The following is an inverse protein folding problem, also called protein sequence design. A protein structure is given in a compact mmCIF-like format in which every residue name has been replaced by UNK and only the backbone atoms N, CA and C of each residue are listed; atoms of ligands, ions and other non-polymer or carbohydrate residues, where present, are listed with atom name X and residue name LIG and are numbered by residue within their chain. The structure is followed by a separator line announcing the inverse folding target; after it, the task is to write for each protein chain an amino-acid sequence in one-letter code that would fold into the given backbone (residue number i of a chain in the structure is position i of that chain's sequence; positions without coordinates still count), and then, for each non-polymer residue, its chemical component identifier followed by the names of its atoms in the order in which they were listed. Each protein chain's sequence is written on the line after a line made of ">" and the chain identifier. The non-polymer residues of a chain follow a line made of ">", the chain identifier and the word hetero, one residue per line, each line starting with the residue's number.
data_IF_650040753441
#
_entry.id   IF_650040753441
#
_cell.length_a   1.000
_cell.length_b   1.000
_cell.length_c   1.000
_cell.angle_alpha   90.00
_cell.angle_beta   90.00
_cell.angle_gamma   90.00
#
_symmetry.space_group_name_H-M   'P 1'
#
loop_
_entity.id
_entity.type
_entity.pdbx_description
1 polymer ?
#
# COMPACT_ATOMS: atom_id res chain seq x y z
N UNK A 1 -16.47 -23.37 -4.70
CA UNK A 1 -17.87 -22.80 -4.75
C UNK A 1 -17.72 -21.19 -3.96
N UNK A 2 -17.95 -20.29 -5.30
CA UNK A 2 -17.65 -18.51 -4.41
C UNK A 2 -19.42 -18.64 -4.07
N UNK A 3 -19.12 -18.84 -2.31
CA UNK A 3 -20.61 -18.09 -1.62
C UNK A 3 -20.12 -16.77 -1.43
N UNK A 4 -21.60 -15.88 -1.64
CA UNK A 4 -21.43 -14.46 -1.58
C UNK A 4 -21.30 -14.63 0.58
N UNK A 5 -20.93 -13.99 1.07
CA UNK A 5 -20.53 -13.57 2.53
C UNK A 5 -21.71 -13.17 3.35
N UNK A 6 -22.96 -13.55 3.96
CA UNK A 6 -23.86 -13.31 4.34
C UNK A 6 -23.41 -11.93 4.77
N UNK A 7 -24.48 -11.00 5.02
CA UNK A 7 -24.02 -9.67 5.09
C UNK A 7 -23.30 -8.67 4.74
N UNK A 8 -22.49 -8.70 3.28
CA UNK A 8 -21.85 -7.62 2.47
C UNK A 8 -23.30 -7.42 1.19
N UNK A 9 -22.51 -6.42 0.96
CA UNK A 9 -23.12 -5.66 -0.41
C UNK A 9 -22.98 -6.35 -1.49
N UNK A 10 -23.91 -7.17 -2.85
CA UNK A 10 -24.00 -7.36 -3.94
C UNK A 10 -22.52 -6.44 -4.26
N UNK A 11 -21.58 -6.72 -5.40
CA UNK A 11 -20.28 -5.98 -5.72
C UNK A 11 -20.86 -5.04 -7.26
N UNK A 12 -22.04 -5.19 -7.51
CA UNK A 12 -22.48 -4.58 -8.10
C UNK A 12 -23.03 -3.76 -7.89
N UNK A 13 -23.84 -4.02 -7.00
CA UNK A 13 -24.20 -2.84 -5.89
C UNK A 13 -23.39 -1.32 -5.54
N UNK A 14 -22.22 -2.05 -5.03
CA UNK A 14 -21.01 -1.54 -5.00
C UNK A 14 -20.52 -0.43 -6.05
N UNK A 15 -20.24 -1.14 -6.95
CA UNK A 15 -20.11 -0.77 -8.02
C UNK A 15 -21.01 0.59 -8.71
N UNK A 16 -21.66 0.35 -8.60
CA UNK A 16 -22.59 1.73 -8.85
C UNK A 16 -22.03 3.28 -8.12
N UNK A 17 -21.67 2.95 -6.78
CA UNK A 17 -21.56 4.39 -5.91
C UNK A 17 -20.38 4.90 -6.80
N UNK A 18 -19.81 4.67 -7.49
CA UNK A 18 -18.36 5.04 -8.68
C UNK A 18 -17.29 5.13 -7.18
N UNK A 19 -16.08 5.32 -8.21
CA UNK A 19 -14.37 5.28 -7.39
C UNK A 19 -14.85 6.60 -6.34
N UNK A 20 -13.98 6.25 -5.34
CA UNK A 20 -14.29 7.42 -3.89
C UNK A 20 -12.52 7.42 -3.35
N UNK A 21 -12.54 7.87 -1.80
CA UNK A 21 -11.15 8.23 -0.95
C UNK A 21 -11.47 6.45 -0.62
N UNK A 22 -12.28 5.77 -0.62
CA UNK A 22 -12.42 4.64 0.04
C UNK A 22 -12.75 3.80 -1.55
N UNK A 23 -12.86 3.64 -2.48
CA UNK A 23 -13.21 2.80 -3.59
C UNK A 23 -12.64 3.24 -4.75
N UNK A 24 -11.81 1.89 -5.28
CA UNK A 24 -11.37 2.02 -6.09
C UNK A 24 -11.92 0.51 -7.29
N UNK A 25 -11.67 1.48 -8.84
CA UNK A 25 -11.64 0.14 -9.80
C UNK A 25 -10.46 -0.21 -10.79
N UNK A 26 -10.64 -1.39 -10.92
CA UNK A 26 -9.21 -1.63 -11.87
C UNK A 26 -9.95 -2.86 -12.50
N UNK A 27 -9.91 -2.82 -14.26
CA UNK A 27 -10.29 -3.51 -14.94
C UNK A 27 -9.70 -4.64 -15.57
N UNK A 28 -8.48 -4.78 -14.72
CA UNK A 28 -7.40 -6.04 -14.36
C UNK A 28 -6.44 -5.66 -13.48
N UNK A 29 -5.74 -6.89 -13.11
CA UNK A 29 -4.87 -7.05 -12.26
C UNK A 29 -3.36 -7.39 -12.82
N UNK A 30 -3.64 -7.81 -13.79
CA UNK A 30 -2.17 -7.99 -14.68
C UNK A 30 -2.14 -7.93 -16.05
N UNK A 31 -3.35 -7.55 -16.50
CA UNK A 31 -3.42 -7.79 -17.95
C UNK A 31 -3.89 -6.16 -18.30
N UNK A 32 -2.86 -6.21 -19.33
CA UNK A 32 -2.21 -4.74 -20.06
C UNK A 32 -4.00 -4.96 -20.86
N UNK A 33 -5.40 -4.30 -21.10
CA UNK A 33 -6.13 -4.13 -21.99
C UNK A 33 -5.96 -3.46 -23.43
N UNK A 34 -4.75 -2.79 -23.13
CA UNK A 34 -4.19 -1.72 -24.32
C UNK A 34 -3.67 -2.36 -25.36
N UNK A 35 -2.12 -3.24 -24.71
CA UNK A 35 -1.45 -4.19 -25.61
C UNK A 35 -1.68 -5.41 -25.38
N UNK A 36 -2.70 -5.81 -25.25
CA UNK A 36 -3.62 -7.54 -25.46
C UNK A 36 -2.65 -8.18 -24.41
N UNK A 37 -1.80 -8.34 -23.62
CA UNK A 37 -0.62 -9.34 -22.67
C UNK A 37 -0.71 -8.58 -21.11
N UNK A 38 -0.15 -9.89 -20.89
CA UNK A 38 0.59 -9.45 -19.24
C UNK A 38 1.42 -8.42 -18.94
N UNK A 39 1.27 -7.79 -18.12
CA UNK A 39 1.74 -6.23 -17.97
C UNK A 39 2.45 -6.38 -16.59
N UNK A 40 3.52 -6.22 -15.95
CA UNK A 40 4.28 -6.32 -14.46
C UNK A 40 3.99 -5.17 -14.15
N UNK A 41 3.70 -4.03 -14.61
CA UNK A 41 3.37 -2.54 -14.37
C UNK A 41 2.02 -2.81 -13.83
N UNK A 42 1.11 -2.95 -14.24
CA UNK A 42 -0.23 -3.55 -13.90
C UNK A 42 -0.38 -4.14 -12.52
N UNK A 43 0.36 -5.34 -12.07
CA UNK A 43 0.50 -5.86 -10.98
C UNK A 43 0.93 -4.50 -9.82
N UNK A 44 1.90 -3.72 -10.41
CA UNK A 44 3.05 -2.34 -9.38
C UNK A 44 1.41 -1.75 -9.14
N UNK A 45 0.40 -1.73 -9.99
CA UNK A 45 -0.45 -0.64 -10.08
C UNK A 45 -1.55 -1.39 -8.32
N UNK A 46 -1.92 -2.27 -8.83
CA UNK A 46 -2.57 -3.14 -7.75
C UNK A 46 -1.58 -2.87 -6.10
N UNK A 47 -0.81 -3.74 -6.20
CA UNK A 47 -0.02 -3.26 -5.47
C UNK A 47 -0.15 -2.25 -4.36
N UNK A 48 0.28 -0.98 -5.33
CA UNK A 48 0.10 0.02 -4.94
C UNK A 48 -0.86 0.95 -4.26
N UNK A 49 -2.81 0.52 -4.94
CA UNK A 49 -3.56 0.59 -4.50
C UNK A 49 -3.47 0.07 -2.95
N UNK A 50 -3.52 -1.69 -3.24
CA UNK A 50 -3.78 -2.29 -1.27
C UNK A 50 -2.43 -1.38 -0.36
N UNK A 51 -1.32 -1.04 -0.68
CA UNK A 51 -0.39 -0.71 0.06
C UNK A 51 -0.89 0.76 0.70
N UNK A 52 -1.28 1.85 -0.33
CA UNK A 52 -1.94 3.08 -0.15
C UNK A 52 -3.02 2.95 1.02
N UNK A 53 -4.07 1.71 0.52
CA UNK A 53 -5.25 1.56 1.65
C UNK A 53 -4.97 1.45 3.00
N UNK A 54 -3.75 0.56 2.95
CA UNK A 54 -3.25 -0.07 4.58
C UNK A 54 -2.88 1.31 4.85
N UNK A 55 -2.47 2.43 4.33
CA UNK A 55 -1.39 3.18 4.99
C UNK A 55 -2.10 3.92 5.27
N UNK A 56 -3.73 4.30 4.81
CA UNK A 56 -4.83 5.33 5.26
C UNK A 56 -6.20 4.76 5.98
N UNK A 57 -7.04 4.90 5.81
CA UNK A 57 -8.56 4.71 6.59
C UNK A 57 -9.09 2.87 5.74
N UNK A 58 -8.27 2.56 5.50
CA UNK A 58 -8.62 1.15 4.47
C UNK A 58 -9.29 1.64 3.20
N UNK A 59 -10.09 0.34 2.72
CA UNK A 59 -10.77 0.35 1.47
C UNK A 59 -11.48 -0.68 0.77
N UNK A 60 -12.10 -0.36 -0.22
CA UNK A 60 -12.09 -1.56 -1.68
C UNK A 60 -11.63 -1.39 -2.64
N UNK A 61 -11.14 -1.99 -2.79
CA UNK A 61 -10.22 -2.55 -4.54
C UNK A 61 -11.51 -3.51 -5.21
N UNK A 62 -12.25 -3.21 -6.19
CA UNK A 62 -12.85 -4.15 -6.77
C UNK A 62 -11.98 -4.49 -8.39
N UNK A 63 -11.33 -5.72 -8.69
CA UNK A 63 -11.20 -6.18 -9.96
C UNK A 63 -11.50 -6.66 -11.05
N UNK A 64 -11.44 -6.51 -12.52
CA UNK A 64 -12.52 -6.90 -13.11
C UNK A 64 -13.84 -6.12 -13.64
N UNK A 65 -13.42 -4.80 -12.58
CA UNK A 65 -14.44 -3.44 -13.08
C UNK A 65 -13.94 -2.31 -13.77
N UNK A 66 -15.02 -1.86 -15.22
CA UNK A 66 -14.25 -0.50 -15.47
C UNK A 66 -14.23 0.50 -14.93
N UNK A 67 -13.54 1.57 -15.59
CA UNK A 67 -13.84 3.47 -14.98
C UNK A 67 -15.72 3.60 -14.88
N UNK A 68 -16.41 2.86 -15.59
CA UNK A 68 -17.99 2.91 -15.49
C UNK A 68 -18.57 2.62 -14.39
N UNK A 69 -18.23 1.78 -13.95
CA UNK A 69 -18.72 0.67 -13.10
C UNK A 69 -19.30 -0.96 -13.68
N UNK A 70 -18.56 -1.54 -14.73
CA UNK A 70 -19.29 -2.25 -15.89
C UNK A 70 -18.53 -3.68 -15.09
N UNK A 71 -18.92 -4.65 -14.69
CA UNK A 71 -18.56 -6.05 -14.21
C UNK A 71 -18.07 -6.58 -15.20
N UNK A 72 -16.91 -6.54 -15.72
CA UNK A 72 -15.99 -7.30 -17.22
C UNK A 72 -15.79 -8.73 -16.93
N UNK A 73 -15.21 -8.28 -15.73
CA UNK A 73 -14.84 -9.73 -15.11
C UNK A 73 -13.04 -10.21 -15.32
N UNK A 74 -12.57 -11.04 -14.93
CA UNK A 74 -11.01 -11.64 -14.27
C UNK A 74 -10.76 -12.36 -15.74
N UNK A 75 -11.65 -12.51 -17.03
CA UNK A 75 -11.03 -13.29 -18.02
C UNK A 75 -9.87 -13.44 -18.45
N UNK A 76 -9.30 -12.46 -18.80
CA UNK A 76 -8.07 -12.02 -19.91
C UNK A 76 -6.66 -12.32 -18.05
N UNK A 77 -7.16 -12.23 -16.89
CA UNK A 77 -6.07 -12.16 -15.93
C UNK A 77 -6.18 -13.55 -15.83
N UNK A 78 -7.38 -14.29 -15.91
CA UNK A 78 -7.16 -15.70 -15.63
C UNK A 78 -6.54 -16.42 -16.23
N UNK A 79 -6.19 -16.46 -17.72
CA UNK A 79 -5.88 -16.73 -18.87
C UNK A 79 -4.40 -16.70 -18.78
N UNK A 80 -3.62 -15.78 -18.16
CA UNK A 80 -2.07 -15.72 -17.51
C UNK A 80 -1.91 -16.99 -16.79
N UNK A 81 -2.67 -17.35 -15.83
CA UNK A 81 -2.40 -18.38 -14.91
C UNK A 81 -2.64 -19.96 -15.67
N UNK A 82 -1.52 -20.84 -14.70
CA UNK A 82 -1.97 -22.03 -14.99
C UNK A 82 -2.91 -22.79 -15.03
N UNK A 83 -3.55 -22.57 -13.99
CA UNK A 83 -5.70 -22.95 -13.99
C UNK A 83 -6.20 -21.10 -13.48
N UNK A 84 -7.18 -20.99 -14.99
CA UNK A 84 -7.84 -19.85 -15.45
C UNK A 84 -9.02 -20.11 -14.05
N UNK A 85 -8.83 -20.03 -12.82
CA UNK A 85 -9.54 -19.98 -11.69
C UNK A 85 -9.47 -18.73 -11.10
N UNK A 86 -10.31 -18.73 -9.85
CA UNK A 86 -10.49 -17.81 -8.35
C UNK A 86 -9.44 -18.59 -7.35
N UNK A 87 -9.45 -19.45 -7.21
CA UNK A 87 -8.27 -19.94 -6.38
C UNK A 87 -7.25 -19.39 -6.43
N UNK A 88 -6.49 -19.82 -7.93
CA UNK A 88 -5.10 -19.62 -8.67
C UNK A 88 -5.07 -18.15 -8.74
N UNK A 89 -6.33 -17.42 -8.45
CA UNK A 89 -6.20 -15.69 -8.96
C UNK A 89 -5.95 -15.52 -7.38
N UNK A 90 -6.57 -15.83 -6.80
CA UNK A 90 -6.28 -15.90 -4.83
C UNK A 90 -4.48 -15.61 -4.87
N UNK A 91 -4.40 -16.97 -4.60
CA UNK A 91 -2.88 -17.65 -4.62
C UNK A 91 -2.42 -16.65 -5.15
N UNK A 92 -2.09 -16.38 -6.06
CA UNK A 92 -1.20 -15.94 -7.08
C UNK A 92 -1.10 -14.34 -6.54
N UNK A 93 -2.40 -12.94 -6.54
CA UNK A 93 -2.28 -12.21 -5.97
C UNK A 93 -1.92 -12.06 -3.98
N UNK A 94 -2.26 -12.57 -3.33
CA UNK A 94 -1.43 -13.13 -2.24
C UNK A 94 0.18 -13.39 -1.95
N UNK A 95 0.34 -13.67 -3.24
CA UNK A 95 2.29 -14.24 -3.18
C UNK A 95 2.56 -12.90 -3.50
N UNK A 96 2.10 -11.92 -4.52
CA UNK A 96 2.72 -10.83 -4.90
C UNK A 96 2.29 -9.81 -3.77
N UNK A 97 1.42 -9.67 -3.10
CA UNK A 97 1.45 -9.03 -1.89
C UNK A 97 2.51 -9.19 -1.33
N UNK A 98 2.44 -10.43 -0.85
CA UNK A 98 3.65 -11.30 0.34
C UNK A 98 4.96 -10.66 -0.13
N UNK A 99 5.35 -10.80 -1.44
CA UNK A 99 6.47 -10.35 -1.82
C UNK A 99 6.71 -8.85 -1.90
N UNK A 100 5.84 -7.99 -2.22
CA UNK A 100 5.94 -6.79 -2.43
C UNK A 100 6.09 -5.86 -1.23
N UNK A 101 5.26 -6.07 -0.16
CA UNK A 101 4.74 -5.38 0.84
C UNK A 101 5.14 -6.49 2.28
N UNK A 102 5.86 -7.72 2.23
CA UNK A 102 6.17 -8.56 3.58
C UNK A 102 4.72 -8.97 3.80
N UNK A 103 5.01 -10.10 5.00
CA UNK A 103 3.42 -10.91 5.30
C UNK A 103 2.17 -10.05 6.16
N UNK A 104 2.88 -8.62 6.36
CA UNK A 104 1.06 -8.01 6.92
C UNK A 104 0.00 -7.05 5.71
N UNK A 105 0.93 -7.58 4.29
CA UNK A 105 0.00 -7.87 3.61
C UNK A 105 -1.13 -8.64 3.24
N UNK A 106 -1.12 -10.08 4.20
CA UNK A 106 -2.07 -11.10 4.02
C UNK A 106 -3.19 -10.83 4.66
N UNK A 107 -3.54 -9.56 4.99
CA UNK A 107 -4.65 -9.11 5.95
C UNK A 107 -5.77 -8.87 4.87
N UNK A 108 -6.11 -8.40 3.73
CA UNK A 108 -6.86 -8.10 2.87
C UNK A 108 -7.61 -9.10 2.18
N UNK A 109 -9.32 -9.40 2.88
CA UNK A 109 -10.20 -10.03 2.14
C UNK A 109 -10.27 -10.04 0.48
N UNK A 110 -10.51 -11.30 -0.06
CA UNK A 110 -11.06 -11.21 -1.27
C UNK A 110 -12.81 -11.84 -1.39
N UNK A 111 -13.33 -11.30 -1.59
CA UNK A 111 -14.76 -12.13 -2.59
C UNK A 111 -14.90 -12.06 -4.00
N UNK A 112 -15.40 -13.22 -4.39
CA UNK A 112 -15.63 -12.97 -5.69
C UNK A 112 -17.33 -13.15 -6.33
N UNK A 113 -17.64 -12.69 -7.36
CA UNK A 113 -19.17 -12.39 -7.87
C UNK A 113 -18.52 -12.68 -9.48
N UNK A 114 -19.77 -13.28 -10.21
CA UNK A 114 -20.08 -13.35 -11.22
C UNK A 114 -20.02 -12.24 -11.85
N UNK A 115 -19.32 -11.87 -13.48
CA UNK A 115 -19.09 -10.71 -14.09
C UNK A 115 -20.78 -10.81 -14.89
N UNK A 116 -21.15 -9.28 -14.69
CA UNK A 116 -22.73 -9.32 -15.50
C UNK A 116 -22.30 -8.60 -16.60
N UNK A 117 -21.14 -7.90 -17.22
CA UNK A 117 -20.84 -7.64 -18.47
C UNK A 117 -19.58 -8.30 -19.18
N UNK A 118 -19.87 -9.88 -19.00
CA UNK A 118 -18.07 -10.75 -19.05
C UNK A 118 -17.75 -10.23 -20.75
N UNK A 119 -16.52 -10.20 -20.65
CA UNK A 119 -15.63 -10.30 -22.11
C UNK A 119 -15.63 -11.24 -22.92
N UNK A 120 -16.13 -10.91 -23.59
CA UNK A 120 -16.04 -12.73 -25.29
C UNK A 120 -14.79 -13.33 -25.17
N UNK A 121 -14.45 -14.47 -25.33
CA UNK A 121 -13.72 -15.57 -25.52
C UNK A 121 -13.28 -16.05 -24.43
N UNK A 122 -13.84 -15.51 -23.09
CA UNK A 122 -13.38 -16.60 -21.74
C UNK A 122 -14.61 -17.11 -20.97
N UNK A 123 -13.80 -18.72 -20.76
CA UNK A 123 -14.97 -19.56 -20.36
C UNK A 123 -15.32 -19.14 -18.53
N UNK A 124 -14.84 -18.70 -18.11
CA UNK A 124 -14.69 -17.67 -16.89
C UNK A 124 -14.58 -16.65 -16.49
N UNK A 125 -15.51 -15.80 -15.86
CA UNK A 125 -15.51 -14.41 -15.73
C UNK A 125 -16.12 -13.97 -14.15
N UNK A 126 -14.76 -13.84 -13.30
CA UNK A 126 -15.72 -13.66 -11.78
C UNK A 126 -15.27 -12.00 -11.85
N UNK A 127 -15.69 -11.30 -11.02
CA UNK A 127 -15.19 -9.98 -10.43
C UNK A 127 -14.34 -10.01 -8.53
N UNK A 128 -13.74 -9.49 -8.85
CA UNK A 128 -12.96 -9.72 -7.55
C UNK A 128 -13.28 -8.75 -6.62
N UNK A 129 -13.50 -8.36 -5.36
CA UNK A 129 -13.79 -7.73 -4.44
C UNK A 129 -12.41 -7.89 -2.94
N UNK A 130 -11.95 -6.90 -3.56
CA UNK A 130 -10.73 -6.89 -1.75
C UNK A 130 -10.81 -6.10 -1.01
N UNK A 131 -11.19 -6.42 0.13
CA UNK A 131 -11.54 -5.25 0.91
C UNK A 131 -10.58 -5.16 2.34
N UNK A 132 -9.78 -4.54 2.12
CA UNK A 132 -8.33 -3.30 2.81
C UNK A 132 -8.93 -3.02 4.06
N UNK A 133 -8.39 -3.92 5.03
CA UNK A 133 -8.44 -3.09 6.25
C UNK A 133 -7.39 -1.87 6.43
N UNK A 134 -7.17 -1.16 7.68
CA UNK A 134 -6.17 -0.33 7.87
C UNK A 134 -5.07 -0.89 8.39
N UNK A 135 -3.51 -0.58 7.97
CA UNK A 135 -2.60 -1.54 8.76
C UNK A 135 -2.36 -0.57 10.13
N UNK A 136 -2.17 -1.50 11.24
CA UNK A 136 -1.62 -1.00 12.70
C UNK A 136 0.13 -1.01 12.20
N UNK A 137 0.46 -0.95 11.38
CA UNK A 137 1.94 -0.22 11.01
C UNK A 137 2.06 -0.36 9.73
N UNK A 138 3.02 0.95 9.45
CA UNK A 138 3.75 1.41 8.21
C UNK A 138 3.82 0.37 7.56
N UNK A 139 3.20 0.44 5.95
CA UNK A 139 3.29 -0.75 5.10
C UNK A 139 3.87 -0.33 3.92
N UNK A 140 4.84 -0.65 4.01
CA UNK A 140 6.32 -0.11 2.99
C UNK A 140 6.30 -0.84 1.42
N UNK A 141 5.78 -0.60 -0.12
CA UNK A 141 5.93 -0.79 -1.06
C UNK A 141 7.43 -1.22 -1.61
N UNK A 142 7.97 -2.46 -2.26
CA UNK A 142 8.99 -2.64 -2.81
C UNK A 142 8.64 -3.25 -3.91
N UNK A 143 9.98 -2.91 -5.07
CA UNK A 143 10.10 -3.14 -6.09
C UNK A 143 9.09 -4.88 -6.64
N UNK A 144 9.56 -5.03 -7.80
CA UNK A 144 9.28 -6.24 -7.97
C UNK A 144 9.86 -7.03 -7.66
N UNK A 145 9.41 -8.51 -7.73
CA UNK A 145 10.23 -9.68 -6.60
C UNK A 145 10.76 -8.79 -5.06
N UNK A 146 10.26 -7.83 -4.66
CA UNK A 146 10.35 -7.71 -3.22
C UNK A 146 12.21 -6.88 -3.14
N UNK A 147 12.15 -6.44 -4.55
CA UNK A 147 13.74 -5.38 -4.92
C UNK A 147 13.49 -4.07 -5.17
N UNK A 148 14.79 -3.19 -4.71
CA UNK A 148 15.01 -1.90 -4.85
C UNK A 148 14.10 -1.36 -3.40
N UNK A 149 13.78 0.11 -3.50
CA UNK A 149 14.18 0.62 -2.41
C UNK A 149 12.06 0.84 -1.75
N UNK A 150 12.11 0.46 -0.74
CA UNK A 150 10.76 0.80 0.13
C UNK A 150 10.27 1.92 0.04
N UNK A 151 8.92 2.31 -0.82
CA UNK A 151 8.43 3.24 -0.51
C UNK A 151 6.83 3.41 0.26
N UNK A 152 6.48 4.51 0.69
CA UNK A 152 5.26 4.35 1.54
C UNK A 152 4.37 5.20 0.31
N UNK A 153 3.22 4.48 0.13
CA UNK A 153 1.92 4.98 -0.19
C UNK A 153 0.85 5.52 0.37
N UNK A 154 -0.14 6.27 0.26
CA UNK A 154 -1.35 6.57 0.67
C UNK A 154 -1.91 6.89 0.15
N UNK A 155 -3.28 7.26 0.62
CA UNK A 155 -4.32 7.34 -0.31
C UNK A 155 -4.78 8.85 0.23
N UNK A 156 -4.78 10.10 -0.78
CA UNK A 156 -5.45 11.40 -0.38
C UNK A 156 -6.48 12.01 -1.56
N UNK A 157 -7.93 12.12 -0.71
CA UNK A 157 -8.79 11.56 -1.80
C UNK A 157 -8.82 10.24 -2.51
N UNK A 158 -9.63 10.62 -3.60
CA UNK A 158 -9.05 9.35 -4.57
C UNK A 158 -8.06 9.09 -5.37
N UNK A 159 -6.81 9.60 -5.06
CA UNK A 159 -5.52 9.56 -5.21
C UNK A 159 -4.90 8.39 -5.09
N UNK A 160 -3.69 7.76 -5.08
CA UNK A 160 -2.95 7.03 -4.55
C UNK A 160 -1.35 7.59 -5.10
N UNK A 161 -0.63 8.31 -4.21
CA UNK A 161 0.13 8.71 -3.65
C UNK A 161 1.33 8.53 -2.90
N UNK A 162 2.61 8.66 -3.80
CA UNK A 162 4.16 8.12 -3.15
C UNK A 162 4.27 9.50 -2.19
N UNK A 163 4.75 8.72 -0.82
CA UNK A 163 5.05 10.44 0.03
C UNK A 163 6.62 10.62 -0.08
N UNK A 164 7.53 11.24 -0.48
CA UNK A 164 8.71 11.39 0.03
C UNK A 164 9.27 11.22 1.64
N UNK A 165 10.79 11.61 1.42
CA UNK A 165 11.18 11.01 2.86
C UNK A 165 11.04 11.70 3.95
N UNK A 166 11.01 12.82 3.79
CA UNK A 166 10.36 14.41 4.79
C UNK A 166 8.59 14.10 5.14
N UNK A 167 8.26 13.75 3.88
CA UNK A 167 6.78 13.79 4.56
C UNK A 167 6.16 11.97 5.06
N UNK A 168 6.85 11.32 4.10
CA UNK A 168 6.75 9.54 5.12
C UNK A 168 7.14 9.63 6.63
N UNK A 169 8.49 10.65 7.15
CA UNK A 169 8.78 10.40 8.40
C UNK A 169 7.94 11.19 8.90
N UNK A 170 7.29 12.77 8.69
CA UNK A 170 5.71 12.96 9.38
C UNK A 170 4.58 12.27 9.64
N UNK A 171 4.14 11.87 8.21
CA UNK A 171 3.38 11.04 8.41
C UNK A 171 3.24 9.52 9.25
N UNK A 172 4.15 8.83 9.37
CA UNK A 172 4.72 7.75 9.80
C UNK A 172 4.36 8.09 11.85
N UNK A 173 5.38 8.65 11.93
CA UNK A 173 5.39 9.36 13.21
C UNK A 173 3.89 10.04 13.89
N UNK A 174 3.23 10.73 12.66
CA UNK A 174 1.79 11.07 13.40
C UNK A 174 0.77 9.98 13.47
N UNK A 175 0.69 9.23 12.08
CA UNK A 175 0.01 7.64 12.21
C UNK A 175 0.16 6.44 13.14
N UNK A 176 1.54 6.41 13.59
CA UNK A 176 2.07 5.30 13.98
C UNK A 176 2.89 5.25 14.88
N UNK A 177 2.32 6.69 16.31
CA UNK A 177 3.47 6.83 16.87
C UNK A 177 4.04 5.61 17.67
N UNK A 178 3.44 4.76 17.96
CA UNK A 178 3.68 3.58 18.49
C UNK A 178 5.51 3.24 18.01
N UNK A 179 5.33 2.97 16.76
CA UNK A 179 6.57 2.46 15.59
C UNK A 179 8.21 3.21 15.43
N UNK A 180 7.69 4.58 15.96
CA UNK A 180 9.03 5.34 16.02
C UNK A 180 8.94 5.26 17.32
N UNK A 181 9.20 4.79 18.23
CA UNK A 181 8.84 4.83 19.88
C UNK A 181 10.39 3.86 20.24
N UNK A 182 11.37 4.36 20.23
CA UNK A 182 12.63 3.60 20.69
C UNK A 182 12.41 3.11 22.25
N UNK A 183 12.47 1.66 21.58
CA UNK A 183 11.87 0.65 23.15
C UNK A 183 12.96 1.15 24.45
N UNK A 184 12.39 1.02 25.90
CA UNK A 184 13.30 1.63 26.69
C UNK A 184 14.20 0.78 26.70
N UNK A 185 14.34 -0.29 26.39
CA UNK A 185 15.61 -1.35 26.42
C UNK A 185 16.62 -0.54 25.48
N UNK A 186 16.59 0.15 24.20
CA UNK A 186 16.82 0.45 23.07
C UNK A 186 17.34 2.32 24.04
N UNK A 187 16.52 2.72 24.57
CA UNK A 187 16.97 3.99 24.95
C UNK A 187 18.37 3.72 26.02
N UNK A 188 18.46 2.76 26.86
CA UNK A 188 19.18 2.36 28.44
C UNK A 188 20.23 2.03 27.34
N UNK A 189 20.43 1.18 25.98
CA UNK A 189 21.86 0.90 25.43
C UNK A 189 22.23 1.94 25.25
N UNK A 190 21.65 2.70 24.32
CA UNK A 190 21.91 4.48 23.34
C UNK A 190 22.30 4.91 24.97
N UNK A 191 22.31 5.19 26.17
CA UNK A 191 22.72 5.86 27.28
C UNK A 191 23.97 5.01 27.82
N UNK A 192 24.07 4.37 27.69
CA UNK A 192 25.28 2.97 27.77
C UNK A 192 26.38 3.25 26.56
N UNK A 193 25.81 3.61 25.35
CA UNK A 193 26.94 3.58 24.86
C UNK A 193 27.33 4.92 24.56
N UNK A 194 26.43 6.14 24.59
CA UNK A 194 26.70 7.71 25.30
C UNK A 194 27.95 7.42 26.27
N UNK A 195 28.45 6.74 27.12
CA UNK A 195 29.09 6.64 28.36
C UNK A 195 30.60 5.96 28.03
N UNK A 196 30.07 5.36 26.25
CA UNK A 196 31.68 4.85 25.72
C UNK A 196 32.18 5.69 25.14
N UNK A 197 32.70 7.22 24.99
CA UNK A 197 33.46 7.65 24.66
C UNK A 197 32.87 7.79 22.98
N UNK A 198 32.17 8.14 22.17
CA UNK A 198 32.54 8.72 21.04
C UNK A 198 33.45 9.48 20.43
N UNK A 199 34.36 9.47 19.41
CA UNK A 199 35.54 9.93 19.15
C UNK A 199 34.82 11.32 18.66
N UNK A 200 34.97 12.53 19.17
CA UNK A 200 34.44 13.79 18.92
C UNK A 200 35.00 14.48 17.56
N UNK A 201 34.85 13.39 16.59
CA UNK A 201 35.21 14.33 15.55
C UNK A 201 34.03 13.82 14.28
N UNK A 202 32.65 13.88 14.40
CA UNK A 202 32.03 14.30 12.90
C UNK A 202 32.71 15.55 11.69
N UNK A 203 33.25 14.86 10.49
CA UNK A 203 33.29 15.68 9.52
C UNK A 203 32.42 17.21 9.78
N UNK A 204 32.99 18.01 9.34
CA UNK A 204 32.60 20.00 9.43
C UNK A 204 31.25 20.18 9.37
N UNK A 205 30.29 19.52 8.46
CA UNK A 205 29.14 19.91 8.32
C UNK A 205 27.75 19.98 9.38
N UNK A 206 27.93 19.25 10.38
CA UNK A 206 27.19 19.21 11.22
C UNK A 206 27.62 20.23 12.52
N UNK A 207 28.74 20.54 12.21
CA UNK A 207 29.13 21.68 13.40
C UNK A 207 28.47 22.79 12.45
N UNK A 208 28.16 22.95 11.72
CA UNK A 208 27.58 24.42 11.35
C UNK A 208 25.94 24.79 11.63
N UNK A 209 25.55 23.65 11.61
CA UNK A 209 23.93 23.49 11.68
C UNK A 209 24.17 23.49 13.20
N UNK A 210 24.22 23.25 14.47
CA UNK A 210 24.50 23.25 15.84
C UNK A 210 24.78 24.36 16.21
N UNK A 211 25.92 25.33 15.57
CA UNK A 211 26.00 26.54 15.84
C UNK A 211 25.21 27.55 15.67
N UNK A 212 24.31 27.82 14.56
CA UNK A 212 23.23 28.57 13.96
C UNK A 212 21.79 28.50 15.13
N UNK A 213 21.48 27.04 15.25
CA UNK A 213 20.39 26.81 16.11
C UNK A 213 20.77 27.37 17.33
N UNK A 214 22.22 27.10 18.35
CA UNK A 214 22.38 27.90 19.42
C UNK A 214 22.40 29.11 19.72
N UNK A 215 22.66 29.73 18.73
CA UNK A 215 22.83 31.43 18.85
C UNK A 215 21.19 31.95 18.66
N UNK A 216 20.38 31.51 18.19
CA UNK A 216 18.82 31.67 18.50
C UNK A 216 18.38 31.53 19.46
N UNK A 217 18.33 30.88 20.62
CA UNK A 217 17.99 30.48 21.48
C UNK A 217 18.53 31.48 23.30
N UNK A 218 19.64 31.89 22.86
CA UNK A 218 20.29 32.91 24.19
C UNK A 218 19.38 34.26 24.45
N UNK A 219 18.67 34.48 25.20
CA UNK A 219 18.19 35.85 25.15
C UNK A 219 19.69 37.09 25.42
N UNK A 220 19.36 38.43 25.18
CA UNK A 220 20.23 39.22 24.99
C UNK A 220 20.41 39.75 26.75
N UNK A 221 21.74 39.64 27.14
CA UNK A 221 21.80 39.65 28.24
C UNK A 221 21.92 41.29 28.44
N UNK A 222 21.29 41.96 28.95
CA UNK A 222 21.24 43.39 29.43
C UNK A 222 22.54 43.86 29.93
N UNK A 223 23.28 44.57 29.43
CA UNK A 223 24.65 45.82 30.04
C UNK A 223 23.81 46.76 30.64
N UNK A 224 23.82 47.09 31.18
CA UNK A 224 23.75 48.15 32.48
C UNK A 224 25.75 48.97 32.10
#
# INVERSE_FOLDING_TARGET
>A
YLHPRPGLEPIAEVAKLGESDSLEFKSSARWNMRSGKRDDAMETVIAKTVAAFMNSGGGTLLIGVDDEGRLIGLGPDYATLKTPDADRFELWIRDLWGQRMGTNAATPRLDFAEATDPQDGYERQDVCRVTIPPSPRPVYLRGPKGKGEAELWVRVGNSTRRLEVVDAVQYVSTRWPESVRVSPWTRVRLLVLRRREVPTRLPGVVERVLTERERSILPASEEE
#
